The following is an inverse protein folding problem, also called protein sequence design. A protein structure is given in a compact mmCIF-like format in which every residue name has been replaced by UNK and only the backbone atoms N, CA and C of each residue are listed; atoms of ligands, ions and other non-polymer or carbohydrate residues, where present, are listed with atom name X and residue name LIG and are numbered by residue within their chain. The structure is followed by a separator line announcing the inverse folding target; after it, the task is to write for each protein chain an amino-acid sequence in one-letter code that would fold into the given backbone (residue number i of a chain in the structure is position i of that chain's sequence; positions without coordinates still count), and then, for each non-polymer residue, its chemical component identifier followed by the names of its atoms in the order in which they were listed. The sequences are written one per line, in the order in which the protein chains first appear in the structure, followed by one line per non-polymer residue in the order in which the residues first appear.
data_IF_631320501630
#
_entry.id   IF_631320501630
#
_cell.length_a   1.000
_cell.length_b   1.000
_cell.length_c   1.000
_cell.angle_alpha   90.00
_cell.angle_beta   90.00
_cell.angle_gamma   90.00
#
_symmetry.space_group_name_H-M   'P 1'
#
loop_
_entity.id
_entity.type
_entity.pdbx_description
1 polymer ?
#
# COMPACT_ATOMS: atom_id res chain seq x y z
N UNK A 1 22.32 -51.06 -73.42
CA UNK A 1 23.23 -50.30 -72.42
C UNK A 1 23.42 -48.79 -72.06
N UNK A 2 22.71 -48.71 -70.93
CA UNK A 2 22.16 -46.86 -70.68
C UNK A 2 22.58 -46.61 -69.33
N UNK A 3 23.66 -45.85 -69.44
CA UNK A 3 24.10 -45.40 -68.28
C UNK A 3 23.21 -44.27 -67.75
N UNK A 4 22.60 -44.34 -66.14
CA UNK A 4 21.71 -43.17 -65.63
C UNK A 4 22.76 -42.23 -64.82
N UNK A 5 23.10 -41.38 -65.14
CA UNK A 5 23.57 -40.00 -64.22
C UNK A 5 23.10 -39.82 -62.30
N UNK A 6 23.23 -40.01 -62.17
CA UNK A 6 22.37 -39.27 -60.68
C UNK A 6 23.11 -38.32 -59.84
N UNK A 7 22.05 -36.86 -60.31
CA UNK A 7 22.35 -35.77 -59.55
C UNK A 7 21.85 -35.64 -58.22
N UNK A 8 23.22 -35.91 -57.21
CA UNK A 8 23.05 -35.14 -56.02
C UNK A 8 22.73 -33.47 -55.72
N UNK A 9 21.51 -33.17 -55.04
CA UNK A 9 21.42 -32.13 -54.97
C UNK A 9 21.79 -31.89 -53.25
N UNK A 10 22.67 -31.06 -52.97
CA UNK A 10 23.09 -30.79 -51.62
C UNK A 10 22.48 -29.58 -50.98
N UNK A 11 21.37 -29.74 -50.51
CA UNK A 11 20.90 -28.62 -49.35
C UNK A 11 21.64 -27.79 -48.50
N UNK A 12 21.86 -26.51 -48.72
CA UNK A 12 22.64 -25.87 -47.94
C UNK A 12 21.39 -25.75 -46.49
N UNK A 13 21.32 -25.82 -45.55
CA UNK A 13 20.30 -25.58 -44.22
C UNK A 13 21.01 -24.13 -43.97
N UNK A 14 20.47 -23.25 -43.90
CA UNK A 14 20.98 -21.88 -43.10
C UNK A 14 20.04 -21.70 -42.07
N UNK A 15 20.91 -22.17 -41.13
CA UNK A 15 20.85 -21.74 -39.35
C UNK A 15 20.25 -20.31 -39.75
N UNK A 16 19.48 -19.61 -39.35
CA UNK A 16 19.23 -18.26 -38.95
C UNK A 16 19.35 -18.15 -37.49
N UNK A 17 20.10 -17.63 -37.20
CA UNK A 17 20.44 -17.24 -35.62
C UNK A 17 20.16 -16.51 -35.29
N UNK A 18 18.53 -15.83 -34.86
CA UNK A 18 17.65 -15.14 -34.63
C UNK A 18 18.44 -14.32 -33.02
N UNK A 19 18.75 -13.54 -33.30
CA UNK A 19 19.30 -12.45 -32.59
C UNK A 19 18.68 -11.70 -31.34
N UNK A 20 18.38 -12.65 -30.41
CA UNK A 20 17.29 -12.34 -29.37
C UNK A 20 18.13 -10.59 -29.00
N UNK A 21 17.32 -9.64 -29.24
CA UNK A 21 17.60 -8.10 -29.18
C UNK A 21 16.82 -8.16 -27.12
N UNK A 22 17.68 -7.90 -26.50
CA UNK A 22 17.10 -7.70 -25.11
C UNK A 22 15.85 -6.61 -25.32
N UNK A 23 14.66 -6.98 -24.79
CA UNK A 23 13.54 -6.08 -24.47
C UNK A 23 14.21 -5.42 -23.85
N UNK A 24 13.77 -3.84 -23.65
CA UNK A 24 14.15 -3.26 -22.85
C UNK A 24 13.39 -3.81 -21.43
N UNK A 25 13.98 -3.44 -20.43
CA UNK A 25 13.41 -4.49 -19.01
C UNK A 25 12.22 -3.35 -18.95
N UNK A 26 11.05 -3.70 -18.62
CA UNK A 26 9.66 -2.73 -18.65
C UNK A 26 9.87 -2.00 -17.31
N UNK A 27 9.81 -0.99 -17.12
CA UNK A 27 9.91 0.12 -15.96
C UNK A 27 9.10 -0.49 -14.76
N UNK A 28 9.66 -0.77 -13.48
CA UNK A 28 9.22 -0.78 -12.77
C UNK A 28 8.07 0.06 -12.38
N UNK A 29 6.64 -0.37 -11.70
CA UNK A 29 5.86 0.64 -11.73
C UNK A 29 5.45 0.47 -9.68
N UNK A 30 4.91 1.72 -9.37
CA UNK A 30 4.41 1.54 -7.81
C UNK A 30 2.87 2.53 -7.72
N UNK A 31 2.10 2.06 -8.15
CA UNK A 31 0.50 2.36 -8.51
C UNK A 31 -0.24 3.07 -7.82
N UNK A 32 -0.02 2.33 -6.72
CA UNK A 32 -0.87 2.46 -5.24
C UNK A 32 -0.05 2.84 -4.33
N UNK A 33 -0.27 2.69 -3.16
CA UNK A 33 0.20 3.22 -1.66
C UNK A 33 1.20 2.14 -1.08
N UNK A 34 0.18 0.83 -1.74
CA UNK A 34 1.31 -0.37 -1.14
C UNK A 34 1.90 -1.06 -2.25
N UNK A 35 2.12 -0.59 -3.63
CA UNK A 35 2.70 -0.90 -4.77
C UNK A 35 1.61 -1.94 -5.49
N UNK A 36 2.35 -2.39 -6.50
CA UNK A 36 1.31 -2.91 -7.70
C UNK A 36 0.11 -4.26 -7.23
N UNK A 37 0.50 -4.97 -6.28
CA UNK A 37 0.17 -5.79 -5.34
C UNK A 37 -0.59 -5.61 -4.16
N UNK A 38 -0.26 -4.52 -3.37
CA UNK A 38 -1.12 -4.23 -2.49
C UNK A 38 -0.59 -4.64 -1.37
N UNK A 39 0.67 -5.28 -1.65
CA UNK A 39 1.20 -5.97 -0.07
C UNK A 39 2.63 -5.69 0.49
N UNK A 40 2.99 -4.47 -0.43
CA UNK A 40 4.41 -3.91 -0.02
C UNK A 40 5.43 -4.28 -0.36
N UNK A 41 5.50 -4.75 -1.67
CA UNK A 41 6.54 -5.98 -2.24
C UNK A 41 6.99 -5.30 -3.23
N UNK A 42 8.46 -4.36 -3.66
CA UNK A 42 8.14 -4.25 -4.96
C UNK A 42 9.70 -4.88 -5.60
N UNK A 43 9.48 -4.98 -7.09
CA UNK A 43 10.46 -5.70 -7.95
C UNK A 43 12.17 -5.17 -7.75
N UNK A 44 12.65 -5.29 -8.41
CA UNK A 44 13.82 -5.01 -9.31
C UNK A 44 14.38 -5.18 -7.97
N UNK A 45 15.92 -4.73 -8.77
CA UNK A 45 17.41 -4.46 -8.03
C UNK A 45 18.18 -3.29 -7.89
N UNK A 46 19.62 -3.40 -7.04
CA UNK A 46 20.46 -2.24 -7.23
C UNK A 46 19.78 -1.73 -6.00
N UNK A 47 19.08 -1.45 -5.63
CA UNK A 47 18.95 -0.16 -4.50
C UNK A 47 19.53 -0.41 -3.25
N UNK A 48 20.08 0.90 -2.27
CA UNK A 48 21.15 1.30 -1.64
C UNK A 48 20.69 0.71 0.05
N UNK A 49 21.78 0.42 0.46
CA UNK A 49 21.38 -0.07 2.11
C UNK A 49 21.61 1.22 2.94
N UNK A 50 22.03 2.18 2.18
CA UNK A 50 22.55 3.49 3.26
C UNK A 50 22.46 4.72 2.41
N UNK A 51 22.11 5.72 3.68
CA UNK A 51 22.03 7.47 3.12
C UNK A 51 22.13 8.29 3.69
N UNK A 52 22.83 9.10 3.53
CA UNK A 52 22.35 10.59 4.16
C UNK A 52 22.04 11.79 3.51
N UNK A 53 21.72 12.91 4.06
CA UNK A 53 21.10 13.80 3.23
C UNK A 53 22.24 14.73 2.34
N UNK A 54 23.38 13.99 2.16
CA UNK A 54 24.42 14.35 1.40
C UNK A 54 24.82 13.24 0.49
N UNK A 55 24.55 11.42 0.73
CA UNK A 55 25.28 10.33 0.31
C UNK A 55 24.22 9.69 -0.14
N UNK A 56 24.10 9.21 -1.56
CA UNK A 56 23.06 8.36 -2.45
C UNK A 56 21.65 9.33 -2.90
N UNK A 57 21.61 10.70 -2.54
CA UNK A 57 21.01 11.93 -3.14
C UNK A 57 20.60 12.15 -4.40
N UNK A 58 20.20 11.24 -5.24
CA UNK A 58 20.30 11.69 -6.66
C UNK A 58 19.48 13.18 -6.60
N UNK A 59 18.35 13.79 -6.06
CA UNK A 59 18.22 14.64 -6.19
C UNK A 59 16.82 14.77 -4.58
N UNK A 60 16.69 16.10 -4.26
CA UNK A 60 15.98 16.38 -2.97
C UNK A 60 15.35 17.56 -4.10
N UNK A 61 13.49 17.69 -4.02
CA UNK A 61 12.87 19.03 -4.51
C UNK A 61 12.00 19.51 -3.45
N UNK A 62 12.19 20.42 -2.10
CA UNK A 62 11.27 20.71 -1.51
C UNK A 62 9.66 21.45 -2.56
N UNK A 63 8.77 20.68 -1.48
CA UNK A 63 7.11 20.61 -2.32
C UNK A 63 6.98 22.58 -1.74
N UNK A 64 5.97 23.05 -2.05
CA UNK A 64 5.30 24.37 -2.14
C UNK A 64 4.37 24.06 -1.13
N UNK A 65 3.65 23.04 -0.42
CA UNK A 65 3.39 23.00 0.92
C UNK A 65 2.95 21.41 1.28
N UNK A 66 2.92 21.39 2.49
CA UNK A 66 2.73 19.99 3.10
C UNK A 66 1.80 19.33 3.04
N UNK A 67 2.12 17.73 2.93
CA UNK A 67 1.95 16.29 2.30
C UNK A 67 2.31 15.52 3.34
N UNK A 68 1.49 14.21 3.42
CA UNK A 68 2.06 12.90 3.90
C UNK A 68 1.56 11.84 2.56
N UNK A 69 1.28 11.99 1.76
CA UNK A 69 1.24 11.07 0.87
C UNK A 69 2.06 9.95 0.33
N UNK A 70 1.82 8.80 0.39
CA UNK A 70 3.31 7.71 -0.84
C UNK A 70 3.01 8.58 -1.70
N UNK A 71 4.08 8.61 -2.78
CA UNK A 71 4.29 8.75 -4.43
C UNK A 71 3.54 7.70 -4.66
N UNK A 72 3.04 8.14 -6.13
CA UNK A 72 2.53 7.16 -6.64
C UNK A 72 3.26 6.90 -7.57
N UNK A 73 3.78 6.33 -8.55
CA UNK A 73 4.93 6.11 -9.81
C UNK A 73 5.17 5.08 -10.77
N UNK A 74 4.58 6.07 -11.58
CA UNK A 74 4.17 5.07 -13.66
C UNK A 74 4.96 5.98 -14.66
N UNK A 75 6.00 4.81 -15.48
CA UNK A 75 6.72 5.07 -15.90
C UNK A 75 7.73 6.36 -15.90
N UNK A 76 8.01 7.49 -16.77
CA UNK A 76 8.23 8.48 -15.87
C UNK A 76 7.97 9.55 -15.23
N UNK A 77 6.51 9.23 -14.51
CA UNK A 77 6.07 10.62 -13.28
C UNK A 77 6.03 9.62 -12.23
N UNK A 78 6.22 10.54 -11.44
CA UNK A 78 6.00 11.06 -10.01
C UNK A 78 5.25 11.75 -9.32
N UNK A 79 3.89 11.34 -8.72
CA UNK A 79 2.89 11.97 -7.90
C UNK A 79 2.76 11.96 -6.97
N UNK A 80 2.76 13.19 -6.49
CA UNK A 80 2.42 13.17 -5.00
C UNK A 80 1.27 14.76 -5.11
N UNK A 81 0.61 14.38 -3.15
CA UNK A 81 -0.43 15.48 -3.08
C UNK A 81 0.04 16.43 -2.27
N UNK A 82 -0.66 17.84 -1.96
CA UNK A 82 0.20 18.47 -1.01
C UNK A 82 -1.01 19.59 -1.06
N UNK A 83 -0.55 20.41 0.13
CA UNK A 83 -1.19 21.83 -0.12
C UNK A 83 -0.72 22.95 -0.61
N UNK A 84 -1.60 23.33 -1.23
CA UNK A 84 -0.43 24.93 -1.93
C UNK A 84 -1.86 26.28 -1.92
N UNK A 85 -1.42 27.27 -1.13
CA UNK A 85 -2.45 28.29 -1.15
C UNK A 85 -3.55 27.88 -0.57
N UNK A 86 -3.84 27.38 0.31
CA UNK A 86 -5.02 27.15 0.52
C UNK A 86 -6.00 26.11 -0.39
N UNK A 87 -5.79 25.36 -1.10
CA UNK A 87 -5.80 24.58 -2.04
C UNK A 87 -5.60 23.05 -1.88
N UNK A 88 -5.92 21.59 -2.25
CA UNK A 88 -5.86 21.15 -2.47
C UNK A 88 -5.43 20.66 -3.90
N UNK A 89 -3.88 19.71 -4.08
CA UNK A 89 -2.92 20.13 -4.76
C UNK A 89 -2.69 18.99 -5.15
N UNK A 90 -2.03 18.34 -6.73
CA UNK A 90 -1.03 17.15 -6.83
C UNK A 90 -0.46 17.88 -7.85
N UNK A 91 0.67 17.58 -7.58
CA UNK A 91 2.48 17.47 -8.67
C UNK A 91 2.28 16.26 -9.30
N UNK A 92 3.07 16.61 -10.53
CA UNK A 92 3.74 15.49 -11.29
C UNK A 92 5.05 15.82 -11.52
N UNK A 93 5.80 14.84 -10.73
CA UNK A 93 7.54 15.08 -11.87
C UNK A 93 7.79 14.35 -12.50
N UNK A 94 8.94 14.47 -13.10
CA UNK A 94 9.75 13.34 -14.09
C UNK A 94 10.99 12.48 -12.73
N UNK A 95 11.30 11.49 -13.60
CA UNK A 95 11.94 11.02 -12.72
C UNK A 95 13.63 11.89 -12.62
N UNK A 96 14.19 12.66 -12.97
CA UNK A 96 15.07 13.57 -12.32
C UNK A 96 14.43 14.65 -11.34
N UNK A 97 13.16 14.71 -11.15
CA UNK A 97 12.55 15.67 -9.84
C UNK A 97 12.52 16.83 -10.58
N UNK A 98 12.52 17.07 -11.81
CA UNK A 98 11.85 18.24 -12.39
C UNK A 98 10.20 18.22 -12.55
N UNK A 99 9.56 19.02 -11.84
CA UNK A 99 8.10 19.49 -11.88
C UNK A 99 7.49 19.58 -13.55
N UNK A 100 6.63 18.20 -13.70
CA UNK A 100 6.39 18.55 -15.43
C UNK A 100 4.92 19.54 -14.92
N UNK A 101 3.80 19.24 -14.04
CA UNK A 101 2.67 19.63 -13.93
C UNK A 101 2.14 19.53 -12.57
N UNK A 102 1.72 21.14 -12.41
CA UNK A 102 0.18 21.09 -10.79
C UNK A 102 -0.43 21.25 -11.28
N UNK A 103 -1.55 20.23 -10.39
CA UNK A 103 -3.40 21.46 -10.24
C UNK A 103 -3.33 21.47 -9.08
N UNK A 104 -4.20 22.65 -9.46
CA UNK A 104 -4.82 23.02 -7.74
C UNK A 104 -6.35 22.37 -8.26
N UNK A 105 -6.94 21.80 -6.89
CA UNK A 105 -8.29 21.69 -7.09
C UNK A 105 -9.29 22.33 -6.26
N UNK A 106 -9.75 21.27 -5.21
CA UNK A 106 -10.99 21.84 -3.67
C UNK A 106 -10.05 23.01 -2.93
N UNK A 107 -10.92 23.23 -1.96
CA UNK A 107 -10.25 24.10 -0.83
C UNK A 107 -10.10 23.17 0.02
N UNK A 108 -8.87 23.32 0.41
CA UNK A 108 -8.25 22.55 1.34
C UNK A 108 -9.09 22.48 2.55
N UNK A 109 -8.98 21.22 3.48
CA UNK A 109 -9.14 21.22 5.09
C UNK A 109 -7.81 20.90 5.82
N UNK A 110 -7.27 21.97 6.90
CA UNK A 110 -6.39 21.18 6.66
C UNK A 110 -6.47 20.20 8.14
N UNK A 111 -5.22 19.47 8.15
CA UNK A 111 -4.64 18.60 9.68
C UNK A 111 -5.45 19.14 10.70
N UNK A 112 -6.15 18.34 11.91
CA UNK A 112 -6.37 18.37 12.50
C UNK A 112 -5.31 17.70 13.94
N UNK A 113 -4.23 16.90 13.79
CA UNK A 113 -2.83 16.20 14.43
C UNK A 113 -1.86 16.57 13.20
N UNK A 114 -0.70 16.80 14.67
CA UNK A 114 0.46 17.16 13.72
C UNK A 114 1.18 16.72 12.84
N UNK A 115 0.89 15.14 12.37
CA UNK A 115 1.58 14.74 11.57
C UNK A 115 0.39 14.15 10.20
N UNK A 116 -0.49 15.35 10.31
CA UNK A 116 -1.62 14.60 9.41
C UNK A 116 -1.64 16.81 8.80
N UNK A 117 -1.62 16.44 7.33
CA UNK A 117 -2.08 17.73 7.01
C UNK A 117 -2.47 18.18 5.79
N UNK A 118 -4.04 17.61 5.82
CA UNK A 118 -5.07 17.04 4.86
C UNK A 118 -4.87 16.29 3.79
N UNK A 119 -3.46 16.55 3.25
CA UNK A 119 -3.27 15.87 2.37
C UNK A 119 -2.42 14.29 2.09
N UNK A 120 -3.03 13.42 3.22
CA UNK A 120 -2.43 12.58 3.68
C UNK A 120 -2.93 10.84 2.77
N UNK A 121 -3.78 11.42 2.57
CA UNK A 121 -4.39 10.06 0.91
C UNK A 121 -3.25 10.11 0.07
N UNK A 122 -2.97 8.77 -0.45
CA UNK A 122 -2.22 8.77 -1.10
C UNK A 122 -2.74 8.63 -2.79
N UNK A 123 -1.92 9.19 -4.02
CA UNK A 123 -2.80 8.77 -5.37
C UNK A 123 -2.32 7.74 -5.65
N UNK A 124 -3.25 7.27 -6.36
CA UNK A 124 -3.56 5.73 -7.63
C UNK A 124 -3.20 5.52 -9.01
N UNK A 125 -2.63 5.08 -9.65
CA UNK A 125 -2.95 5.54 -11.41
C UNK A 125 -2.78 4.09 -12.27
N UNK A 126 -3.51 4.07 -13.33
CA UNK A 126 -3.35 2.85 -14.38
C UNK A 126 -2.27 3.28 -15.19
N UNK A 127 -1.88 4.51 -15.45
CA UNK A 127 -0.75 5.04 -16.03
C UNK A 127 -1.03 5.88 -17.31
N UNK A 128 -2.41 5.91 -17.30
CA UNK A 128 -3.12 7.18 -17.97
C UNK A 128 -3.76 8.26 -17.18
N UNK A 129 -3.96 7.66 -15.89
CA UNK A 129 -5.06 9.19 -15.27
C UNK A 129 -4.28 8.56 -14.02
N UNK A 130 -4.46 9.56 -12.93
CA UNK A 130 -3.86 9.80 -11.40
C UNK A 130 -5.23 10.33 -10.65
N UNK A 131 -5.94 9.41 -10.00
CA UNK A 131 -7.11 9.79 -8.98
C UNK A 131 -6.82 10.08 -7.95
N UNK A 132 -6.74 11.24 -7.10
CA UNK A 132 -6.32 12.06 -5.94
C UNK A 132 -7.57 12.18 -4.47
N UNK A 133 -7.99 11.84 -3.64
CA UNK A 133 -8.62 12.33 -2.99
C UNK A 133 -8.23 12.92 -1.87
N UNK A 134 -8.75 13.87 -1.14
CA UNK A 134 -8.15 14.63 -0.13
C UNK A 134 -9.47 14.40 1.19
N UNK A 135 -8.93 15.48 2.14
CA UNK A 135 -9.79 15.67 3.78
C UNK A 135 -10.92 16.62 3.39
N UNK A 136 -10.66 17.28 2.28
CA UNK A 136 -12.09 18.26 1.79
C UNK A 136 -13.27 17.71 1.21
N UNK A 137 -13.33 16.16 1.16
CA UNK A 137 -13.80 15.32 0.16
C UNK A 137 -13.77 15.24 -1.48
N UNK A 138 -12.82 15.81 -2.11
CA UNK A 138 -12.58 16.32 -3.31
C UNK A 138 -11.50 15.02 -3.62
N UNK A 139 -12.42 14.15 -5.14
CA UNK A 139 -12.05 12.93 -5.67
C UNK A 139 -11.97 13.50 -7.24
N UNK A 140 -10.66 13.75 -7.70
CA UNK A 140 -10.40 14.16 -9.03
C UNK A 140 -9.51 13.03 -10.35
N UNK A 141 -10.15 12.30 -10.78
CA UNK A 141 -8.84 12.25 -11.93
C UNK A 141 -8.30 13.31 -12.45
N UNK A 142 -7.28 13.08 -13.07
CA UNK A 142 -6.06 14.00 -14.06
C UNK A 142 -5.37 12.78 -14.91
N UNK A 143 -4.94 13.87 -15.78
CA UNK A 143 -4.50 12.96 -16.91
C UNK A 143 -2.87 12.96 -16.26
N UNK A 144 -2.06 11.94 -16.41
CA UNK A 144 -1.04 11.50 -15.53
C UNK A 144 0.10 12.40 -16.19
N UNK A 145 0.46 12.50 -17.61
CA UNK A 145 1.15 13.06 -18.42
C UNK A 145 1.43 14.79 -17.95
N UNK A 146 0.14 15.37 -18.45
CA UNK A 146 -0.13 16.75 -18.30
C UNK A 146 -0.86 17.30 -17.02
N UNK A 147 -1.23 16.74 -16.28
CA UNK A 147 -2.18 16.76 -14.86
C UNK A 147 -3.71 17.71 -15.40
N UNK A 148 -3.54 17.56 -17.07
CA UNK A 148 -5.14 17.66 -17.10
C UNK A 148 -6.50 16.98 -16.20
N UNK A 149 -7.77 18.01 -15.78
CA UNK A 149 -8.82 17.64 -15.03
C UNK A 149 -9.83 17.17 -16.05
N UNK A 150 -10.04 14.91 -15.61
CA UNK A 150 -10.50 14.75 -16.55
C UNK A 150 -12.01 14.60 -16.23
N UNK A 151 -12.05 14.50 -14.77
CA UNK A 151 -13.27 14.95 -13.73
C UNK A 151 -12.91 15.31 -12.34
N UNK A 152 -13.65 15.67 -11.55
CA UNK A 152 -13.73 16.06 -10.36
C UNK A 152 -15.38 15.70 -9.81
N UNK A 153 -15.38 15.56 -8.42
CA UNK A 153 -16.43 14.81 -7.42
C UNK A 153 -16.14 15.31 -6.25
N UNK A 154 -17.39 16.00 -5.24
CA UNK A 154 -17.01 16.24 -4.25
C UNK A 154 -18.12 14.95 -2.80
N UNK A 155 -17.40 14.05 -2.38
CA UNK A 155 -18.04 12.57 -1.70
C UNK A 155 -19.10 13.52 -0.45
N UNK A 156 -18.42 14.59 0.19
CA UNK A 156 -18.92 15.47 0.98
C UNK A 156 -19.94 16.14 0.65
N UNK A 157 -20.42 16.98 -0.43
CA UNK A 157 -21.41 17.11 -0.84
C UNK A 157 -22.46 16.43 -1.29
N UNK A 158 -21.80 15.25 -1.70
CA UNK A 158 -23.03 14.19 -2.53
C UNK A 158 -23.62 13.51 -0.70
N UNK A 159 -22.71 13.08 -0.34
CA UNK A 159 -23.18 12.23 0.91
C UNK A 159 -23.18 12.67 2.16
N UNK A 160 -22.73 14.05 2.86
CA UNK A 160 -22.63 14.38 4.31
C UNK A 160 -21.20 14.69 4.47
N UNK A 161 -20.89 15.66 5.42
CA UNK A 161 -19.31 16.09 5.95
C UNK A 161 -19.09 14.39 6.63
N UNK A 162 -17.24 15.04 6.67
CA UNK A 162 -16.64 14.15 7.34
C UNK A 162 -16.42 14.08 8.58
N UNK A 163 -17.31 13.13 9.44
CA UNK A 163 -16.83 13.41 10.81
C UNK A 163 -16.03 12.92 11.69
N UNK A 164 -14.90 12.45 11.36
CA UNK A 164 -13.79 12.04 11.29
C UNK A 164 -12.86 12.66 12.76
N UNK A 165 -12.70 12.05 13.74
CA UNK A 165 -12.29 12.53 14.88
C UNK A 165 -10.86 12.92 14.52
N UNK A 166 -10.04 12.38 13.70
CA UNK A 166 -8.97 12.86 13.11
C UNK A 166 -8.97 12.78 11.74
N UNK A 167 -7.50 12.94 11.08
CA UNK A 167 -7.11 13.17 9.49
C UNK A 167 -7.89 12.05 8.53
N UNK A 168 -8.00 12.17 7.60
CA UNK A 168 -8.39 11.27 6.55
C UNK A 168 -7.05 10.64 6.25
N UNK A 169 -7.13 9.28 6.48
CA UNK A 169 -6.04 8.82 5.68
C UNK A 169 -5.79 7.26 4.73
N UNK A 170 -7.17 7.21 4.47
CA UNK A 170 -8.06 6.43 3.28
C UNK A 170 -7.67 6.68 2.37
N UNK A 171 -6.74 5.87 1.15
CA UNK A 171 -6.79 6.00 -0.34
C UNK A 171 -7.71 5.87 -0.98
N UNK A 172 -8.00 5.91 -2.13
CA UNK A 172 -8.77 5.49 -2.86
C UNK A 172 -7.81 4.32 -3.58
N UNK A 173 -8.59 3.42 -4.14
CA UNK A 173 -8.31 1.96 -4.37
C UNK A 173 -8.45 1.51 -6.16
N UNK A 174 -8.44 1.55 -6.97
CA UNK A 174 -8.80 0.87 -8.35
C UNK A 174 -9.22 -0.75 -8.41
N UNK A 175 -10.44 -0.82 -9.26
CA UNK A 175 -10.38 -1.90 -9.88
C UNK A 175 -10.89 -1.65 -11.16
N UNK A 176 -11.08 -2.97 -12.15
CA UNK A 176 -11.28 -3.03 -13.42
C UNK A 176 -11.36 -1.72 -14.00
N UNK A 177 -12.99 -1.22 -13.28
CA UNK A 177 -13.91 -0.83 -13.65
C UNK A 177 -14.02 0.76 -13.16
N UNK A 178 -13.60 0.98 -11.71
CA UNK A 178 -13.59 2.10 -10.60
C UNK A 178 -12.83 2.52 -10.02
N UNK A 179 -12.81 3.54 -9.75
CA UNK A 179 -12.06 4.36 -8.40
C UNK A 179 -12.81 3.84 -7.52
N UNK A 180 -12.32 3.50 -5.78
CA UNK A 180 -13.72 3.12 -4.84
C UNK A 180 -12.58 3.93 -3.79
N UNK A 181 -13.34 4.84 -2.89
CA UNK A 181 -13.56 5.28 -1.80
C UNK A 181 -13.92 4.50 -0.76
N UNK A 182 -13.46 4.17 0.84
CA UNK A 182 -14.08 4.08 1.70
C UNK A 182 -14.01 5.19 2.82
N UNK A 183 -15.35 5.47 3.14
CA UNK A 183 -15.75 6.23 4.41
C UNK A 183 -16.47 5.97 5.42
N UNK A 184 -15.41 5.83 6.18
CA UNK A 184 -15.74 5.26 8.06
C UNK A 184 -15.37 6.10 8.60
N UNK A 185 -16.61 6.15 9.62
CA UNK A 185 -17.00 7.34 10.23
C UNK A 185 -17.80 6.98 11.43
N UNK A 186 -18.00 8.19 12.14
CA UNK A 186 -19.11 8.31 13.33
C UNK A 186 -20.15 8.70 12.55
N UNK A 187 -21.30 7.95 12.67
CA UNK A 187 -22.28 8.33 11.78
C UNK A 187 -22.40 7.39 10.11
N UNK A 188 -22.71 8.21 9.23
CA UNK A 188 -23.27 7.68 8.16
C UNK A 188 -21.25 7.28 7.42
N UNK A 189 -21.49 5.48 7.57
CA UNK A 189 -19.95 4.96 6.78
C UNK A 189 -21.04 4.12 5.58
N UNK A 190 -20.00 4.33 3.98
CA UNK A 190 -20.33 3.40 3.37
C UNK A 190 -18.90 3.37 2.26
N UNK A 191 -19.08 2.59 1.36
CA UNK A 191 -18.53 2.78 0.13
C UNK A 191 -18.76 3.18 -0.95
N UNK A 192 -18.10 3.66 -1.92
CA UNK A 192 -18.51 4.45 -3.15
C UNK A 192 -17.76 4.12 -4.65
N UNK A 193 -17.89 3.69 -5.14
CA UNK A 193 -17.26 3.84 -6.68
C UNK A 193 -18.02 4.63 -7.49
N UNK A 194 -17.15 4.96 -8.33
CA UNK A 194 -17.27 5.99 -9.55
C UNK A 194 -16.38 5.64 -10.65
N UNK A 195 -17.26 5.84 -12.10
CA UNK A 195 -16.72 5.13 -13.01
C UNK A 195 -15.24 6.07 -13.57
N UNK A 196 -14.20 5.60 -12.80
CA UNK A 196 -12.96 5.88 -14.02
C UNK A 196 -12.56 6.86 -14.58
N UNK A 197 -13.00 6.81 -15.68
CA UNK A 197 -13.28 7.63 -16.84
C UNK A 197 -14.06 9.00 -16.88
N UNK A 198 -15.63 8.54 -16.15
CA UNK A 198 -16.40 9.61 -16.27
C UNK A 198 -16.78 10.43 -14.62
N UNK A 199 -16.44 9.46 -13.98
CA UNK A 199 -16.20 10.05 -12.49
C UNK A 199 -18.07 10.20 -12.07
N UNK A 200 -18.60 9.09 -13.13
CA UNK A 200 -20.02 8.81 -12.66
C UNK A 200 -20.13 8.22 -11.59
N UNK A 201 -21.13 8.22 -10.80
CA UNK A 201 -21.65 7.12 -10.03
C UNK A 201 -21.71 5.92 -9.93
N UNK A 202 -20.63 5.06 -9.97
CA UNK A 202 -21.76 3.46 -10.07
C UNK A 202 -22.41 2.99 -9.35
N UNK A 203 -22.00 3.00 -7.93
CA UNK A 203 -22.74 2.63 -6.34
C UNK A 203 -22.58 3.09 -5.83
N UNK A 204 -23.13 3.07 -4.29
CA UNK A 204 -22.54 3.79 -3.13
C UNK A 204 -23.64 2.59 -2.01
N UNK A 205 -22.57 1.91 -1.43
CA UNK A 205 -23.28 0.69 -0.20
C UNK A 205 -23.00 1.31 0.81
N UNK A 206 -24.06 1.19 1.72
CA UNK A 206 -23.50 1.69 3.36
C UNK A 206 -23.09 0.41 4.03
N UNK A 207 -22.37 1.55 5.14
CA UNK A 207 -21.26 0.09 5.72
C UNK A 207 -21.34 0.27 7.63
N UNK A 208 -22.76 0.45 8.05
CA UNK A 208 -22.96 0.79 9.01
C UNK A 208 -22.58 -0.45 9.90
N UNK A 209 -21.94 -0.67 10.83
CA UNK A 209 -21.61 -1.39 11.73
C UNK A 209 -21.37 -0.70 12.88
N UNK A 210 -22.22 -2.08 13.72
CA UNK A 210 -21.95 -1.81 15.32
C UNK A 210 -20.49 -1.54 16.02
N UNK A 211 -20.14 -0.49 16.42
CA UNK A 211 -18.49 -0.08 16.96
C UNK A 211 -18.49 0.87 17.95
N UNK A 212 -18.49 0.82 19.42
CA UNK A 212 -18.29 1.79 19.78
C UNK A 212 -17.59 3.12 19.83
N UNK A 213 -18.40 4.66 19.35
CA UNK A 213 -17.55 5.81 19.70
C UNK A 213 -16.07 5.75 18.53
N UNK A 214 -15.32 5.93 18.69
CA UNK A 214 -13.68 6.17 17.89
C UNK A 214 -13.47 4.68 17.65
N UNK A 215 -14.21 3.53 17.88
CA UNK A 215 -13.76 2.41 16.92
C UNK A 215 -14.64 2.02 15.71
N UNK A 216 -15.70 3.25 15.41
CA UNK A 216 -16.63 2.55 14.59
C UNK A 216 -15.56 3.51 13.53
N UNK A 217 -14.90 4.23 13.29
CA UNK A 217 -14.19 4.96 12.82
C UNK A 217 -12.22 4.15 12.25
N UNK A 218 -12.44 4.50 11.37
CA UNK A 218 -11.50 3.76 10.39
C UNK A 218 -10.99 5.03 9.07
N UNK A 219 -9.06 4.42 9.17
CA UNK A 219 -8.77 5.28 8.56
C UNK A 219 -7.87 4.67 7.61
N UNK A 220 -8.27 3.19 7.51
CA UNK A 220 -7.75 2.17 6.70
C UNK A 220 -7.98 2.45 5.15
N UNK A 221 -7.55 1.88 4.29
CA UNK A 221 -7.13 1.79 2.94
C UNK A 221 -7.74 0.40 2.72
N UNK A 222 -9.20 0.25 1.96
CA UNK A 222 -9.69 -1.21 1.25
C UNK A 222 -8.16 -2.00 0.89
N UNK A 223 -8.72 -3.20 0.58
CA UNK A 223 -7.63 -3.96 -0.20
C UNK A 223 -8.73 -4.27 -1.49
N UNK A 224 -8.34 -4.78 -2.60
CA UNK A 224 -8.50 -5.11 -3.76
C UNK A 224 -8.19 -6.18 -4.15
N UNK A 225 -8.81 -7.18 -4.52
CA UNK A 225 -8.64 -8.65 -4.18
C UNK A 225 -9.31 -9.35 -5.69
N UNK A 226 -8.32 -10.40 -6.33
CA UNK A 226 -9.26 -11.24 -7.40
C UNK A 226 -9.88 -12.18 -6.33
N UNK A 227 -11.06 -12.47 -6.71
CA UNK A 227 -11.89 -13.47 -6.26
C UNK A 227 -11.71 -14.71 -7.25
N UNK A 228 -12.16 -16.10 -6.55
CA UNK A 228 -11.83 -17.43 -6.83
C UNK A 228 -13.62 -17.77 -7.63
N UNK A 229 -13.42 -17.80 -8.76
CA UNK A 229 -14.86 -18.30 -9.32
C UNK A 229 -15.19 -19.86 -8.67
N UNK A 230 -14.03 -20.37 -8.73
CA UNK A 230 -14.77 -21.93 -8.09
C UNK A 230 -15.46 -22.13 -6.93
N UNK A 231 -14.93 -20.92 -5.81
CA UNK A 231 -15.23 -20.51 -4.78
C UNK A 231 -16.85 -19.72 -5.07
N UNK A 232 -17.06 -19.40 -6.00
CA UNK A 232 -18.71 -18.75 -6.38
C UNK A 232 -18.36 -17.39 -5.89
N UNK A 233 -16.80 -16.52 -5.90
CA UNK A 233 -16.50 -15.24 -5.92
C UNK A 233 -16.67 -14.26 -6.80
N UNK A 234 -17.54 -13.04 -6.85
CA UNK A 234 -16.95 -12.22 -7.81
C UNK A 234 -15.25 -12.28 -8.54
N UNK A 235 -15.04 -11.92 -9.39
CA UNK A 235 -13.84 -11.68 -10.55
C UNK A 235 -12.76 -10.76 -9.20
N UNK A 236 -13.61 -9.63 -8.32
CA UNK A 236 -12.91 -8.67 -8.16
C UNK A 236 -13.73 -8.34 -6.54
N UNK A 237 -12.70 -8.55 -5.71
CA UNK A 237 -13.61 -7.85 -4.30
C UNK A 237 -12.93 -6.67 -3.36
N UNK A 238 -13.49 -6.52 -2.73
CA UNK A 238 -13.23 -5.35 -1.84
C UNK A 238 -13.00 -5.88 -0.07
N UNK A 239 -11.99 -6.01 0.70
CA UNK A 239 -11.86 -6.12 1.88
C UNK A 239 -11.42 -4.91 2.45
N UNK A 240 -12.50 -4.64 3.55
CA UNK A 240 -12.45 -3.73 4.37
C UNK A 240 -12.37 -3.98 5.68
N UNK A 241 -11.07 -3.38 6.45
CA UNK A 241 -10.90 -2.93 7.87
C UNK A 241 -11.31 -2.16 8.68
N UNK A 242 -12.58 -2.03 9.66
CA UNK A 242 -13.21 -0.67 10.03
C UNK A 242 -14.33 -0.99 11.01
N UNK A 243 -14.63 -0.57 12.28
CA UNK A 243 -15.51 -0.85 12.91
C UNK A 243 -15.85 -2.42 13.33
N UNK A 244 -14.55 -2.15 13.92
CA UNK A 244 -14.73 -3.63 14.58
C UNK A 244 -14.85 -5.15 13.99
N UNK A 245 -14.55 -5.07 12.47
CA UNK A 245 -14.96 -5.89 11.57
C UNK A 245 -14.18 -5.77 10.14
N UNK A 246 -13.80 -6.82 9.98
CA UNK A 246 -13.43 -7.08 8.19
C UNK A 246 -14.84 -7.23 7.50
N UNK A 247 -14.56 -6.80 6.29
CA UNK A 247 -15.99 -7.32 5.82
C UNK A 247 -15.43 -7.80 3.99
N UNK A 248 -15.54 -8.72 3.64
CA UNK A 248 -15.58 -8.41 2.36
C UNK A 248 -17.08 -7.86 1.36
N UNK A 249 -16.49 -7.22 -0.42
CA UNK A 249 -17.44 -6.66 -0.73
C UNK A 249 -17.24 -6.80 -2.32
N UNK A 250 -18.21 -7.30 -2.88
CA UNK A 250 -18.27 -7.01 -4.55
C UNK A 250 -17.64 -6.29 -4.92
N UNK A 251 -17.15 -6.04 -5.31
CA UNK A 251 -16.61 -4.37 -6.38
C UNK A 251 -16.87 -4.45 -7.30
N UNK A 252 -18.52 -4.82 -8.08
CA UNK A 252 -18.80 -4.56 -9.37
C UNK A 252 -19.98 -3.56 -8.70
N UNK A 253 -20.88 -4.12 -7.20
CA UNK A 253 -21.79 -3.38 -7.14
C UNK A 253 -21.90 -3.07 -5.74
N UNK A 254 -20.84 -3.38 -4.79
CA UNK A 254 -20.57 -2.94 -3.35
C UNK A 254 -21.44 -3.98 -2.33
N UNK A 255 -22.06 -4.59 -2.88
CA UNK A 255 -22.50 -5.99 -1.66
C UNK A 255 -21.95 -6.31 -0.78
N UNK A 256 -22.02 -6.62 0.26
CA UNK A 256 -21.32 -7.41 1.16
C UNK A 256 -21.67 -8.72 0.96
N UNK A 257 -20.35 -9.61 1.09
CA UNK A 257 -20.30 -10.97 0.77
C UNK A 257 -20.05 -11.91 2.34
N UNK A 258 -19.16 -11.12 2.82
CA UNK A 258 -18.90 -12.05 3.87
C UNK A 258 -18.78 -10.97 4.94
N UNK A 259 -18.96 -10.94 6.14
CA UNK A 259 -17.97 -10.48 7.50
C UNK A 259 -17.37 -11.14 8.73
N UNK A 260 -16.84 -10.94 9.53
CA UNK A 260 -16.01 -11.42 10.19
C UNK A 260 -15.99 -9.86 11.75
N UNK A 261 -16.75 -10.24 12.48
CA UNK A 261 -16.25 -9.45 13.72
C UNK A 261 -15.54 -10.02 14.52
N UNK A 262 -15.80 -9.26 16.40
CA UNK A 262 -15.14 -9.67 17.05
C UNK A 262 -14.10 -9.47 17.75
N UNK A 263 -13.40 -8.31 17.07
CA UNK A 263 -11.50 -7.74 16.91
C UNK A 263 -11.41 -6.93 17.69
N UNK A 264 -12.94 -6.61 18.97
CA UNK A 264 -13.29 -5.76 20.05
C UNK A 264 -13.84 -6.66 20.73
N UNK A 265 -13.51 -8.04 21.51
CA UNK A 265 -14.15 -8.34 22.82
C UNK A 265 -14.50 -8.04 23.63
N UNK A 266 -13.78 -7.06 24.07
CA UNK A 266 -13.89 -5.88 25.67
C UNK A 266 -15.11 -4.61 24.78
N UNK A 267 -15.44 -4.58 24.08
CA UNK A 267 -16.18 -2.90 23.66
C UNK A 267 -15.38 -2.03 23.67
N UNK A 268 -13.78 -1.54 23.51
CA UNK A 268 -13.04 -1.06 23.74
C UNK A 268 -13.61 0.37 23.02
N UNK A 269 -13.85 1.13 22.74
CA UNK A 269 -14.46 2.52 22.59
C UNK A 269 -13.34 3.25 21.81
N UNK A 270 -12.08 2.78 22.11
CA UNK A 270 -11.15 3.81 21.08
C UNK A 270 -10.16 2.69 20.04
N UNK A 271 -10.05 1.36 19.88
CA UNK A 271 -10.00 1.11 18.55
C UNK A 271 -10.41 1.29 17.70
N UNK A 272 -9.92 2.78 16.77
CA UNK A 272 -10.10 2.51 15.85
C UNK A 272 -9.23 1.72 14.70
N UNK A 273 -9.74 1.70 13.12
CA UNK A 273 -8.27 1.25 12.51
C UNK A 273 -7.75 2.15 11.47
N UNK A 274 -6.20 2.14 11.68
CA UNK A 274 -5.67 2.74 10.87
C UNK A 274 -4.36 2.19 9.87
N UNK A 275 -4.01 1.09 10.41
CA UNK A 275 -3.13 -0.23 9.64
C UNK A 275 -4.36 -0.88 8.87
N UNK A 276 -4.15 -1.02 7.24
CA UNK A 276 -5.05 -1.50 6.39
C UNK A 276 -4.77 -2.87 6.90
N UNK A 277 -5.97 -4.03 6.38
CA UNK A 277 -5.88 -5.18 6.13
C UNK A 277 -4.98 -5.40 4.78
N UNK A 278 -4.37 -6.79 4.96
CA UNK A 278 -3.23 -7.06 3.73
C UNK A 278 -3.54 -8.66 3.52
N UNK A 279 -3.60 -9.23 2.35
CA UNK A 279 -3.83 -10.36 1.74
C UNK A 279 -2.31 -11.41 1.39
N UNK A 280 -2.41 -12.77 2.48
CA UNK A 280 -1.47 -13.38 2.47
C UNK A 280 -1.81 -15.06 1.59
N UNK A 281 -1.48 -14.99 0.76
CA UNK A 281 -2.50 -15.94 0.06
C UNK A 281 -3.92 -16.63 0.28
N UNK A 282 -4.58 -17.38 1.12
CA UNK A 282 -5.70 -17.57 1.58
C UNK A 282 -6.20 -16.88 2.79
N UNK A 283 -5.30 -15.94 2.98
CA UNK A 283 -5.61 -15.24 4.27
C UNK A 283 -6.04 -13.67 4.31
N UNK A 284 -6.59 -13.40 4.80
CA UNK A 284 -7.23 -11.46 5.16
C UNK A 284 -6.46 -11.71 6.46
N UNK A 285 -5.15 -10.84 6.59
CA UNK A 285 -4.73 -10.24 7.93
C UNK A 285 -5.20 -8.78 8.54
N UNK A 286 -5.92 -8.92 9.52
CA UNK A 286 -6.10 -7.29 10.45
C UNK A 286 -5.44 -7.32 11.04
N UNK A 287 -4.26 -6.36 11.18
CA UNK A 287 -3.78 -5.74 12.39
C UNK A 287 -4.89 -5.08 13.28
N UNK A 288 -5.05 -4.85 14.46
CA UNK A 288 -6.26 -4.52 15.59
C UNK A 288 -5.92 -3.97 16.59
N UNK A 289 -6.67 -3.43 17.22
CA UNK A 289 -6.25 -2.90 18.73
C UNK A 289 -5.71 -2.52 18.89
N UNK A 290 -5.31 -1.19 18.01
CA UNK A 290 -4.34 -0.07 18.55
C UNK A 290 -2.57 -0.94 18.43
N UNK A 291 -2.89 -2.04 17.69
CA UNK A 291 -1.28 -2.13 17.59
C UNK A 291 -1.14 -3.52 18.82
N UNK A 292 -2.03 -4.15 19.44
CA UNK A 292 -1.96 -5.17 20.29
C UNK A 292 -2.24 -6.15 19.93
N UNK A 293 -3.36 -6.16 18.73
CA UNK A 293 -3.89 -7.80 17.99
C UNK A 293 -3.77 -7.49 16.75
N UNK A 294 -3.84 -8.83 16.18
CA UNK A 294 -3.04 -9.03 14.37
C UNK A 294 -4.20 -10.55 14.47
N UNK A 295 -5.08 -10.82 13.48
CA UNK A 295 -6.39 -11.65 13.56
C UNK A 295 -5.76 -12.02 11.84
N UNK A 296 -5.56 -13.24 11.55
CA UNK A 296 -5.93 -14.04 10.44
C UNK A 296 -7.31 -14.43 10.06
N UNK A 297 -7.72 -14.15 8.96
CA UNK A 297 -9.27 -14.36 8.29
C UNK A 297 -9.27 -15.45 7.52
N UNK A 298 -9.53 -16.90 7.04
CA UNK A 298 -10.05 -17.49 5.76
C UNK A 298 -10.34 -16.70 5.38
N UNK A 299 -10.02 -16.52 3.70
CA UNK A 299 -10.96 -16.03 3.00
C UNK A 299 -12.15 -16.70 2.30
N UNK A 300 -13.60 -15.93 1.73
CA UNK A 300 -14.54 -17.14 1.32
C UNK A 300 -15.52 -17.55 2.53
N UNK A 301 -16.56 -18.05 2.23
CA UNK A 301 -17.92 -17.82 2.86
C UNK A 301 -19.19 -16.71 2.73
N UNK A 302 -20.04 -17.03 3.38
CA UNK A 302 -20.97 -15.62 2.92
C UNK A 302 -21.72 -15.55 4.52
N UNK A 303 -21.79 -13.93 4.59
CA UNK A 303 -22.75 -13.91 5.60
C UNK A 303 -21.59 -13.77 6.73
N UNK A 304 -22.00 -13.52 7.58
CA UNK A 304 -21.56 -13.51 9.00
C UNK A 304 -20.48 -15.25 9.23
N UNK A 305 -18.89 -14.76 8.98
CA UNK A 305 -18.37 -16.44 9.34
C UNK A 305 -17.32 -16.12 10.68
N UNK A 306 -17.80 -15.12 11.27
CA UNK A 306 -16.81 -15.17 12.51
C UNK A 306 -16.28 -16.74 13.31
N UNK A 307 -17.01 -17.59 13.91
CA UNK A 307 -17.43 -18.47 14.27
C UNK A 307 -16.51 -19.63 13.55
N UNK A 308 -16.08 -19.37 11.88
CA UNK A 308 -15.33 -20.42 10.91
C UNK A 308 -14.40 -20.09 10.58
N UNK A 309 -14.32 -18.67 10.32
CA UNK A 309 -12.70 -18.37 9.30
C UNK A 309 -12.12 -17.34 10.33
N UNK A 310 -11.86 -17.31 11.35
CA UNK A 310 -10.88 -16.70 12.27
C UNK A 310 -9.65 -18.35 11.88
N UNK A 311 -8.35 -18.08 11.57
CA UNK A 311 -7.95 -18.79 11.48
C UNK A 311 -6.53 -18.75 12.79
N UNK A 312 -6.39 -17.97 13.11
CA UNK A 312 -5.62 -17.36 14.51
C UNK A 312 -5.64 -16.15 14.95
N UNK A 313 -5.07 -15.66 15.70
CA UNK A 313 -5.42 -14.34 16.67
C UNK A 313 -3.91 -14.22 17.34
N UNK A 314 -3.03 -13.47 17.30
CA UNK A 314 -1.97 -12.59 18.14
C UNK A 314 -2.52 -11.76 18.68
N UNK A 315 -2.36 -11.52 20.24
CA UNK A 315 -2.75 -10.60 21.08
C UNK A 315 -1.19 -9.92 21.68
N UNK A 316 -0.11 -10.49 21.12
CA UNK A 316 1.11 -9.33 22.00
C UNK A 316 2.19 -9.04 20.86
N UNK A 317 0.96 -8.89 19.65
CA UNK A 317 1.84 -8.39 18.49
C UNK A 317 0.76 -7.89 17.46
N UNK A 318 0.61 -6.58 17.05
CA UNK A 318 0.02 -5.69 16.00
C UNK A 318 0.93 -4.68 16.01
N UNK A 319 0.64 -3.89 15.24
CA UNK A 319 0.12 -2.66 14.52
C UNK A 319 -0.83 -1.78 14.73
N UNK A 320 -0.10 -0.39 15.11
CA UNK A 320 -1.55 0.39 15.08
C UNK A 320 -1.64 1.20 13.68
N UNK A 321 -0.50 1.97 13.37
CA UNK A 321 -0.05 2.71 11.79
C UNK A 321 0.01 1.78 10.48
N UNK A 322 1.19 1.36 11.17
CA UNK A 322 2.21 0.74 9.84
C UNK A 322 1.42 -0.42 9.27
N UNK A 323 1.18 -1.06 8.17
CA UNK A 323 0.01 -1.47 7.44
C UNK A 323 1.32 -3.29 7.14
N UNK A 324 1.18 -4.13 7.67
CA UNK A 324 2.15 -5.25 7.54
C UNK A 324 2.58 -5.63 5.85
N UNK A 325 3.59 -5.73 5.33
CA UNK A 325 4.13 -6.22 4.15
C UNK A 325 3.59 -7.83 4.00
N UNK A 326 3.72 -8.19 2.75
CA UNK A 326 3.08 -9.74 2.45
C UNK A 326 4.32 -10.25 1.39
N UNK A 327 5.00 -11.50 2.01
CA UNK A 327 5.63 -11.79 0.48
C UNK A 327 6.15 -13.77 0.79
N UNK A 328 5.65 -14.48 -0.08
CA UNK A 328 6.12 -15.82 0.17
C UNK A 328 5.06 -16.43 0.99
N UNK A 329 4.22 -16.28 1.39
CA UNK A 329 3.32 -16.83 2.74
C UNK A 329 3.72 -16.50 4.29
N UNK A 330 4.68 -15.22 3.63
CA UNK A 330 5.26 -14.88 5.39
C UNK A 330 4.34 -12.84 5.32
N UNK A 331 4.75 -12.82 6.65
CA UNK A 331 3.81 -11.70 7.38
C UNK A 331 4.65 -10.72 7.90
N UNK A 332 5.48 -10.09 7.69
CA UNK A 332 6.22 -8.79 8.17
C UNK A 332 5.38 -7.74 8.91
N UNK A 333 5.25 -7.80 10.34
CA UNK A 333 5.09 -6.98 11.22
C UNK A 333 5.73 -5.89 11.69
N UNK A 334 5.65 -4.86 11.47
CA UNK A 334 6.92 -3.34 12.39
C UNK A 334 5.74 -2.66 13.25
N UNK A 335 5.90 -2.58 14.07
CA UNK A 335 5.47 -2.23 15.33
C UNK A 335 5.63 -0.49 15.61
N UNK A 336 4.78 0.59 15.65
CA UNK A 336 4.82 1.60 16.16
C UNK A 336 5.76 1.67 17.15
N UNK A 337 6.23 0.75 17.76
CA UNK A 337 7.75 0.91 18.76
C UNK A 337 8.91 0.43 17.78
N UNK A 338 8.98 0.01 16.82
CA UNK A 338 9.88 -0.67 16.16
C UNK A 338 10.24 -1.83 16.31
N UNK A 339 9.36 -3.11 16.99
CA UNK A 339 9.57 -4.44 17.23
C UNK A 339 9.18 -4.97 15.60
N UNK A 340 9.98 -5.99 14.92
CA UNK A 340 9.82 -6.33 13.90
C UNK A 340 9.60 -7.80 13.98
N UNK A 341 8.77 -8.29 13.22
CA UNK A 341 8.35 -9.48 13.32
C UNK A 341 8.04 -10.63 12.01
N UNK A 342 8.55 -11.12 11.97
CA UNK A 342 8.25 -11.79 10.03
C UNK A 342 7.53 -13.23 10.77
N UNK A 343 6.19 -13.37 10.32
CA UNK A 343 5.25 -14.46 11.09
C UNK A 343 4.90 -15.27 10.18
N UNK A 344 5.12 -16.75 9.83
CA UNK A 344 4.04 -17.49 8.94
C UNK A 344 2.59 -17.24 8.99
N UNK A 345 2.03 -16.64 7.80
CA UNK A 345 0.85 -16.40 7.16
C UNK A 345 0.10 -17.78 7.48
N UNK A 346 -0.27 -18.56 7.80
CA UNK A 346 -1.14 -19.69 7.76
C UNK A 346 -1.07 -20.08 9.47
N UNK A 347 -0.13 -19.88 10.47
CA UNK A 347 0.12 -20.17 11.71
C UNK A 347 -0.12 -19.48 12.30
N UNK A 348 0.89 -17.80 12.00
CA UNK A 348 0.50 -16.92 13.10
C UNK A 348 2.38 -17.00 13.66
N UNK A 349 2.56 -17.77 13.60
CA UNK A 349 4.10 -18.40 14.70
C UNK A 349 4.88 -17.44 14.07
N UNK A 350 5.90 -16.79 14.89
CA UNK A 350 7.11 -15.91 14.59
C UNK A 350 7.89 -16.75 14.45
N UNK A 351 8.70 -16.05 13.09
CA UNK A 351 9.76 -16.63 12.65
C UNK A 351 11.25 -16.73 12.75
N UNK A 352 11.68 -14.67 12.79
CA UNK A 352 12.42 -14.60 12.51
C UNK A 352 12.26 -12.90 13.46
N UNK A 353 12.90 -12.74 14.19
CA UNK A 353 12.46 -10.96 14.67
C UNK A 353 13.21 -10.05 15.21
N UNK A 354 13.60 -8.72 15.40
CA UNK A 354 14.32 -8.03 15.62
C UNK A 354 13.74 -7.02 16.52
N UNK A 355 14.45 -6.11 18.09
CA UNK A 355 13.61 -4.52 18.44
C UNK A 355 14.79 -3.80 17.86
N UNK A 356 14.08 -2.87 17.03
CA UNK A 356 15.01 -1.51 16.57
C UNK A 356 15.24 -0.72 18.28
N UNK A 357 16.61 0.00 18.10
CA UNK A 357 16.99 1.12 18.92
C UNK A 357 15.62 1.70 19.59
N UNK A 358 15.19 1.40 21.03
CA UNK A 358 13.78 2.73 21.49
C UNK A 358 14.53 4.16 21.09
N UNK A 359 13.10 4.47 20.64
CA UNK A 359 13.34 6.10 20.56
C UNK A 359 11.83 7.04 20.58
N UNK A 360 11.92 7.75 20.84
CA UNK A 360 10.80 8.93 21.12
C UNK A 360 10.06 8.84 19.51
N UNK A 361 10.32 8.73 18.58
CA UNK A 361 10.01 9.01 17.56
C UNK A 361 9.39 7.37 16.93
N UNK A 362 7.81 7.56 16.78
CA UNK A 362 7.16 6.36 16.45
C UNK A 362 7.47 5.81 15.12
N UNK A 363 6.99 4.42 14.20
CA UNK A 363 7.16 4.34 13.06
C UNK A 363 5.96 4.52 12.28
N UNK A 364 5.90 5.37 11.60
CA UNK A 364 3.96 5.29 10.88
C UNK A 364 4.21 4.90 9.48
N UNK A 365 5.62 4.90 9.04
CA UNK A 365 5.15 4.26 7.55
C UNK A 365 5.30 2.72 7.27
N UNK A 366 4.68 2.33 6.43
CA UNK A 366 4.40 0.96 6.22
C UNK A 366 5.86 0.33 5.71
N UNK A 367 6.26 -1.02 6.13
CA UNK A 367 7.59 -1.46 6.04
C UNK A 367 7.38 -1.74 4.43
N UNK A 368 8.66 -2.11 3.54
CA UNK A 368 8.76 -2.68 2.22
C UNK A 368 9.50 -3.27 1.79
N UNK A 369 9.24 -4.54 1.28
CA UNK A 369 10.25 -5.41 0.88
C UNK A 369 10.44 -5.66 -0.42
N UNK A 370 11.99 -5.47 -0.48
CA UNK A 370 12.70 -5.25 -2.00
C UNK A 370 14.17 -5.85 -1.71
N UNK A 371 13.94 -6.17 -2.92
CA UNK A 371 15.58 -7.08 -3.31
C UNK A 371 16.54 -7.81 -2.73
N UNK A 372 15.83 -8.68 -1.84
CA UNK A 372 16.30 -9.39 -0.96
C UNK A 372 16.09 -9.08 0.79
N UNK A 373 15.51 -7.22 0.63
CA UNK A 373 15.53 -6.33 1.80
C UNK A 373 14.63 -5.88 2.42
N UNK A 374 14.39 -5.49 3.65
CA UNK A 374 13.04 -4.53 4.45
C UNK A 374 13.57 -3.25 4.64
N UNK A 375 12.47 -2.44 4.21
CA UNK A 375 12.75 -1.18 4.54
C UNK A 375 11.53 -0.68 5.40
N UNK A 376 12.35 -0.36 6.90
CA UNK A 376 11.59 0.28 8.05
C UNK A 376 11.62 1.53 8.12
N UNK A 377 10.84 2.90 8.00
CA UNK A 377 11.29 4.17 7.99
C UNK A 377 10.57 4.79 9.27
N UNK A 378 11.13 5.37 10.63
CA UNK A 378 10.80 6.04 11.58
C UNK A 378 10.12 7.51 11.18
N UNK A 379 9.30 8.55 12.04
CA UNK A 379 9.06 9.43 11.73
C UNK A 379 9.94 10.89 11.73
N UNK A 380 10.93 10.41 12.24
CA UNK A 380 12.15 11.33 11.81
C UNK A 380 13.07 11.72 10.68
N UNK A 381 12.53 10.51 9.78
CA UNK A 381 12.94 10.40 8.49
C UNK A 381 14.49 9.33 8.88
N UNK A 382 14.59 8.61 9.61
CA UNK A 382 15.62 7.86 10.00
C UNK A 382 14.94 6.81 8.94
N UNK A 383 15.60 5.29 8.50
CA UNK A 383 15.53 4.12 7.86
C UNK A 383 16.25 2.93 8.27
N UNK A 384 16.03 2.02 8.89
CA UNK A 384 16.78 0.79 8.76
C UNK A 384 16.71 -0.14 7.86
N UNK A 385 17.38 -0.43 7.23
CA UNK A 385 17.72 -1.33 5.73
C UNK A 385 17.69 -3.06 6.97
N UNK A 386 16.82 -3.79 6.39
CA UNK A 386 16.66 -5.44 6.95
C UNK A 386 16.95 -6.53 6.02
N UNK A 387 17.93 -7.44 6.54
CA UNK A 387 17.77 -8.58 5.40
C UNK A 387 16.35 -9.15 5.39
N UNK A 388 15.84 -9.23 4.02
CA UNK A 388 14.78 -10.28 4.21
C UNK A 388 15.52 -11.98 4.14
N UNK A 389 14.60 -12.24 5.12
CA UNK A 389 14.89 -13.86 5.03
C UNK A 389 14.64 -14.75 4.38
N UNK A 390 15.50 -14.85 3.37
CA UNK A 390 15.44 -15.89 2.28
C UNK A 390 15.49 -17.20 2.56
N UNK A 391 16.09 -17.75 3.78
CA UNK A 391 15.89 -19.18 3.97
C UNK A 391 15.34 -19.51 5.78
N UNK A 392 13.95 -19.80 5.30
CA UNK A 392 13.39 -19.87 6.72
C UNK A 392 12.95 -21.49 6.40
N UNK A 393 13.30 -22.29 7.26
CA UNK A 393 12.72 -23.66 7.33
C UNK A 393 11.28 -23.35 8.19
N UNK A 394 10.44 -23.68 7.92
CA UNK A 394 8.81 -23.56 8.97
C UNK A 394 9.01 -24.56 10.27
N UNK A 395 9.76 -25.69 10.09
CA UNK A 395 9.86 -27.33 10.49
C UNK A 395 10.97 -26.95 11.96
N UNK A 396 11.95 -25.66 11.65
CA UNK A 396 13.21 -25.68 12.30
C UNK A 396 12.49 -24.48 13.47
N UNK A 397 11.79 -23.50 13.02
CA UNK A 397 10.92 -23.04 14.17
C UNK A 397 10.13 -23.61 14.92
N UNK A 398 9.25 -25.10 14.74
CA UNK A 398 9.23 -25.63 15.51
C UNK A 398 9.33 -26.41 16.59
N UNK A 399 10.87 -26.65 16.35
CA UNK A 399 11.69 -26.96 17.27
C UNK A 399 12.08 -26.73 18.77
N UNK A 400 12.68 -25.21 18.26
CA UNK A 400 13.29 -24.59 19.10
C UNK A 400 13.08 -23.67 19.31
N UNK A 401 12.26 -22.91 20.61
CA UNK A 401 12.04 -22.21 20.93
C UNK A 401 13.00 -20.76 21.26
N UNK A 402 13.64 -21.35 21.18
CA UNK A 402 14.88 -20.03 22.10
C UNK A 402 16.04 -19.80 21.11
N UNK A 403 16.06 -20.30 19.83
CA UNK A 403 16.86 -20.02 18.57
C UNK A 403 16.56 -19.07 17.21
N UNK A 404 15.43 -17.89 17.75
CA UNK A 404 14.50 -17.65 16.65
C UNK A 404 16.23 -16.54 16.18
N UNK A 405 16.56 -16.97 14.84
CA UNK A 405 17.41 -15.86 14.14
C UNK A 405 16.90 -14.54 14.28
N UNK A 406 18.08 -13.79 14.37
CA UNK A 406 17.73 -12.08 14.61
C UNK A 406 17.67 -11.95 13.17
N UNK A 407 16.74 -11.02 12.71
CA UNK A 407 16.99 -9.52 11.79
C UNK A 407 18.30 -9.37 11.47
N UNK A 408 19.01 -9.59 10.18
CA UNK A 408 20.09 -8.58 10.12
C UNK A 408 19.87 -7.57 9.60
N UNK A 409 20.71 -6.06 10.85
CA UNK A 409 20.80 -4.86 9.66
C UNK A 409 21.37 -5.01 9.04
N UNK A 410 21.69 -4.08 7.65
CA UNK A 410 22.35 -4.22 6.68
C UNK A 410 22.96 -2.64 6.82
N UNK A 411 22.06 -1.80 7.18
CA UNK A 411 22.32 -0.32 7.20
C UNK A 411 21.24 0.54 7.29
N UNK A 412 21.73 1.67 7.51
CA UNK A 412 20.89 2.80 7.77
C UNK A 412 20.56 3.88 6.66
N UNK A 413 19.46 4.77 6.55
CA UNK A 413 19.31 5.95 5.84
C UNK A 413 18.45 7.17 6.26
N UNK A 414 19.44 8.17 6.67
CA UNK A 414 18.35 9.57 7.20
C UNK A 414 18.14 10.84 6.25
N UNK A 415 17.23 11.19 6.32
CA UNK A 415 16.48 12.58 5.42
C UNK A 415 16.12 13.75 6.60
N UNK A 416 16.58 13.24 7.51
CA UNK A 416 16.26 14.60 8.26
C UNK A 416 15.19 15.44 8.78
N UNK A 417 14.23 14.44 8.13
CA UNK A 417 13.06 15.39 7.81
C UNK A 417 11.91 14.44 8.00
N UNK A 418 10.48 15.21 9.14
CA UNK A 418 9.52 14.04 9.35
C UNK A 418 9.08 13.27 8.11
N UNK A 419 8.76 11.80 8.14
CA UNK A 419 7.88 11.53 7.46
C UNK A 419 6.82 10.43 7.82
N UNK A 420 5.75 10.57 7.56
CA UNK A 420 5.07 9.02 7.78
C UNK A 420 4.44 8.33 6.62
N UNK A 421 5.00 9.21 5.03
CA UNK A 421 4.89 8.41 3.78
C UNK A 421 5.69 7.19 4.09
N UNK A 422 4.80 5.90 3.64
CA UNK A 422 5.63 4.66 2.97
C UNK A 422 6.59 5.08 1.84
N UNK A 423 7.94 4.05 1.93
CA UNK A 423 8.92 4.33 0.82
C UNK A 423 8.67 3.85 -0.42
N UNK A 424 8.97 4.62 -1.74
CA UNK A 424 8.61 3.93 -3.07
C UNK A 424 9.75 2.98 -3.39
N UNK A 425 9.55 2.26 -4.14
CA UNK A 425 11.18 1.34 -4.36
C UNK A 425 10.57 0.94 -6.00
N UNK A 426 11.72 1.21 -7.11
CA UNK A 426 11.24 1.62 -8.16
C UNK A 426 12.87 1.65 -8.72
N UNK A 427 12.74 0.60 -9.92
CA UNK A 427 14.36 0.71 -11.05
C UNK A 427 15.73 0.71 -9.97
N UNK A 428 15.73 0.48 -8.97
CA UNK A 428 16.86 0.61 -8.08
C UNK A 428 16.93 1.81 -7.49
N UNK A 429 15.51 3.10 -7.30
CA UNK A 429 15.45 4.13 -7.13
C UNK A 429 14.40 4.35 -5.83
N UNK A 430 14.82 4.79 -4.65
CA UNK A 430 13.62 4.71 -3.27
C UNK A 430 13.52 6.62 -3.62
N UNK A 431 11.85 6.30 -3.58
CA UNK A 431 11.26 7.72 -3.56
C UNK A 431 11.06 7.78 -1.69
N UNK A 432 11.32 8.80 -1.12
CA UNK A 432 10.91 9.15 0.04
C UNK A 432 10.33 10.45 0.30
N UNK A 433 9.08 10.41 0.50
CA UNK A 433 8.13 11.88 0.98
C UNK A 433 7.94 12.02 2.34
N UNK A 434 9.03 13.31 2.76
CA UNK A 434 9.09 14.09 4.02
C UNK A 434 7.49 14.80 3.96
N UNK A 435 7.03 15.35 5.02
CA UNK A 435 6.31 16.73 5.16
C UNK A 435 6.33 17.89 3.94
N UNK A 436 7.74 17.69 3.62
CA UNK A 436 8.33 19.13 2.68
C UNK A 436 9.04 19.08 1.56
N UNK A 437 9.02 17.81 1.50
CA UNK A 437 10.05 17.60 0.39
C UNK A 437 10.44 15.98 -0.06
N UNK A 438 10.42 15.64 -1.45
CA UNK A 438 10.30 14.53 -2.20
C UNK A 438 11.78 14.21 -2.62
N UNK A 439 12.27 13.38 -2.42
CA UNK A 439 13.91 12.50 -2.37
C UNK A 439 13.50 11.26 -3.43
N UNK A 440 14.44 11.38 -3.94
CA UNK A 440 15.10 10.09 -4.64
C UNK A 440 16.12 10.26 -4.02
N UNK A 441 16.39 8.59 -4.13
CA UNK A 441 17.81 8.03 -3.48
C UNK A 441 18.09 6.87 -3.84
N UNK A 442 19.26 6.74 -4.63
CA UNK A 442 20.46 5.62 -5.41
C UNK A 442 21.72 5.90 -5.69
N UNK A 443 22.15 4.65 -6.28
CA UNK A 443 23.47 5.37 -6.39
C UNK A 443 23.31 6.21 -7.93
N UNK A 444 24.19 7.07 -7.56
CA UNK A 444 24.61 8.09 -8.51
C UNK A 444 25.21 7.52 -9.61
N UNK A 445 25.09 8.14 -10.69
CA UNK A 445 25.19 7.81 -12.44
C UNK A 445 26.42 7.98 -12.33
#
# INVERSE_FOLDING_TARGET
MVLGRSCAWAMLAVCAVAAFSPQPARADNWPSWRGPALDGVAAGQGYVSSWSPTEHVRWRVKLPGLGASTPAVWGDRVVVTCAIDGKDAAIGFDRNGKEVWRRELGEVKPGKHKKATGCNSSPVTDGQHVWVYYKSGELAALNIADGAVVWTTNLQQQFGEDTLWWDLGTSPVLTSKAVIVAVMQTGPSYLAAFDRTTGSLLWKQDRMLDAPEEAAQSYSTPVVVAGNADKGEPTEMLVVLGADHVTAHDAANGKEIWRVGGLNPTGHKYFRSIASPVVAGDFVIAPYARGETITAIRRGGKGDVTASHIAWVRTDLGADVPTPAVRDGRILVCTDKGKIECLDAATGKTLVKIELPKNRNAYSASPVIVDGRVIVTREDGESSVLAWPTQLNPQAAADHKDDLKELKVLGQGVVDEMTVATPVCVDGLIFLRTHDSLWCLGEKE
#
